data_IF_309271006632
#
_entry.id   IF_309271006632
#
_cell.length_a   1.000
_cell.length_b   1.000
_cell.length_c   1.000
_cell.angle_alpha   90.00
_cell.angle_beta   90.00
_cell.angle_gamma   90.00
#
_symmetry.space_group_name_H-M   'P 1'
#
loop_
_entity.id
_entity.type
_entity.pdbx_description
1 polymer ?
#
# COMPACT_ATOMS: atom_id res chain seq x y z
N UNK A 1 -19.49 -33.11 -25.00
CA UNK A 1 -18.53 -31.89 -24.92
C UNK A 1 -19.05 -30.59 -23.81
N UNK A 2 -19.09 -30.22 -23.00
CA UNK A 2 -19.08 -29.48 -22.33
C UNK A 2 -18.13 -28.42 -22.47
N UNK A 3 -18.63 -27.41 -23.23
CA UNK A 3 -17.45 -25.86 -23.33
C UNK A 3 -17.81 -25.46 -21.73
N UNK A 4 -16.88 -25.43 -21.23
CA UNK A 4 -16.35 -24.77 -20.27
C UNK A 4 -16.13 -23.08 -20.55
N UNK A 5 -17.37 -22.65 -20.40
CA UNK A 5 -17.59 -20.91 -20.15
C UNK A 5 -16.35 -20.33 -20.06
N UNK A 6 -15.61 -19.64 -20.35
CA UNK A 6 -14.43 -18.74 -19.81
C UNK A 6 -14.72 -17.81 -18.96
N UNK A 7 -14.95 -17.64 -17.70
CA UNK A 7 -15.53 -16.71 -16.76
C UNK A 7 -14.64 -15.93 -16.83
N UNK A 8 -15.34 -14.65 -17.18
CA UNK A 8 -14.20 -13.48 -18.00
C UNK A 8 -14.04 -12.83 -16.24
N UNK A 9 -12.92 -12.78 -15.72
CA UNK A 9 -12.53 -12.26 -14.51
C UNK A 9 -12.26 -10.52 -14.86
N UNK A 10 -13.08 -10.19 -14.10
CA UNK A 10 -12.67 -7.95 -14.53
C UNK A 10 -11.65 -7.97 -13.81
N UNK A 11 -10.45 -7.28 -14.59
CA UNK A 11 -9.25 -7.17 -14.46
C UNK A 11 -9.41 -5.97 -13.45
N UNK A 12 -10.55 -5.67 -13.18
CA UNK A 12 -10.66 -4.11 -12.22
C UNK A 12 -11.01 -5.26 -10.50
N UNK A 13 -10.17 -4.81 -9.37
CA UNK A 13 -10.09 -5.21 -8.25
C UNK A 13 -10.91 -4.31 -7.69
N UNK A 14 -11.91 -4.25 -6.68
CA UNK A 14 -12.49 -3.56 -5.71
C UNK A 14 -12.25 -3.56 -4.33
N UNK A 15 -12.18 -2.92 -3.84
CA UNK A 15 -10.94 -2.80 -1.90
C UNK A 15 -12.38 -1.36 -1.75
N UNK A 16 -12.13 -2.10 -0.55
CA UNK A 16 -13.28 -2.00 0.36
C UNK A 16 -12.42 -2.45 1.87
N UNK A 17 -12.88 -1.20 3.16
CA UNK A 17 -12.12 -1.80 4.67
C UNK A 17 -12.48 -1.01 5.41
N UNK A 18 -12.01 -0.85 6.55
CA UNK A 18 -12.07 -0.32 7.96
C UNK A 18 -10.56 0.21 8.54
N UNK A 19 -10.57 1.55 9.25
CA UNK A 19 -9.46 1.59 9.58
C UNK A 19 -9.85 1.85 10.97
N UNK A 20 -8.73 1.82 11.92
CA UNK A 20 -8.63 1.94 12.99
C UNK A 20 -7.53 2.33 13.78
N UNK A 21 -7.34 2.20 14.70
CA UNK A 21 -5.93 3.02 15.61
C UNK A 21 -5.51 4.20 16.28
N UNK A 22 -4.40 4.40 16.38
CA UNK A 22 -4.27 5.77 16.56
C UNK A 22 -2.83 6.88 16.27
N UNK A 23 -2.90 7.88 16.00
CA UNK A 23 -1.42 8.64 15.05
C UNK A 23 -1.54 9.67 15.99
N UNK A 24 -0.35 10.46 16.86
CA UNK A 24 -0.66 11.60 17.72
C UNK A 24 -1.17 11.82 18.61
N UNK A 25 -1.86 10.50 19.60
CA UNK A 25 -2.89 10.57 20.55
C UNK A 25 -4.45 10.84 19.90
N UNK A 26 -4.38 11.01 18.54
CA UNK A 26 -5.84 11.26 17.67
C UNK A 26 -6.53 9.88 17.44
N UNK A 27 -7.69 9.73 17.26
CA UNK A 27 -8.16 7.96 17.32
C UNK A 27 -8.49 7.92 15.37
N UNK A 28 -8.32 7.52 14.95
CA UNK A 28 -8.65 6.84 13.47
C UNK A 28 -9.71 6.14 13.18
N UNK A 29 -11.18 6.61 13.38
CA UNK A 29 -11.98 5.70 12.51
C UNK A 29 -12.77 6.02 11.52
N UNK A 30 -12.26 5.30 10.41
CA UNK A 30 -12.34 5.06 9.00
C UNK A 30 -12.76 3.88 8.46
N UNK A 31 -13.17 4.53 6.87
CA UNK A 31 -13.42 3.00 6.02
C UNK A 31 -12.74 3.71 4.81
N UNK A 32 -11.84 2.75 4.13
CA UNK A 32 -11.17 2.60 2.82
C UNK A 32 -12.55 2.19 2.02
N UNK A 33 -12.60 3.00 0.51
CA UNK A 33 -12.53 2.88 -0.78
C UNK A 33 -11.51 2.22 -1.64
N UNK A 34 -11.38 1.78 -3.05
CA UNK A 34 -10.69 1.72 -3.68
C UNK A 34 -10.47 0.78 -5.01
N UNK A 35 -9.85 1.03 -6.11
CA UNK A 35 -9.59 0.35 -6.80
C UNK A 35 -8.47 0.28 -7.65
N UNK A 36 -8.13 -1.53 -8.08
CA UNK A 36 -6.66 -1.38 -8.73
C UNK A 36 -7.07 -1.86 -9.71
N UNK A 37 -6.21 -1.49 -11.29
CA UNK A 37 -6.31 -2.68 -12.48
C UNK A 37 -5.38 -3.20 -12.55
N UNK A 38 -5.60 -4.80 -12.83
CA UNK A 38 -4.23 -5.38 -12.69
C UNK A 38 -3.35 -5.31 -14.22
N UNK A 39 -4.43 -4.83 -15.28
CA UNK A 39 -3.86 -4.70 -16.44
C UNK A 39 -2.87 -3.67 -16.79
N UNK A 40 -3.06 -1.75 -15.74
CA UNK A 40 -2.20 -0.85 -16.23
C UNK A 40 -1.37 -0.64 -14.63
N UNK A 41 -1.38 -1.45 -13.47
CA UNK A 41 -0.86 -1.38 -12.42
C UNK A 41 -1.46 -0.14 -11.93
N UNK A 42 -2.63 0.69 -12.41
CA UNK A 42 -3.25 1.76 -11.70
C UNK A 42 -3.78 1.84 -10.19
N UNK A 43 -3.52 1.70 -9.32
CA UNK A 43 -4.14 2.08 -7.87
C UNK A 43 -4.57 2.79 -6.98
N UNK A 44 -6.04 3.28 -7.07
CA UNK A 44 -6.71 4.34 -6.56
C UNK A 44 -7.26 3.94 -5.13
N UNK A 45 -7.09 4.89 -4.16
CA UNK A 45 -7.62 4.36 -2.90
C UNK A 45 -7.87 5.86 -1.92
N UNK A 46 -9.34 5.70 -1.65
CA UNK A 46 -10.11 6.92 -0.43
C UNK A 46 -10.07 6.69 0.83
N UNK A 47 -9.95 7.09 1.45
CA UNK A 47 -9.83 6.87 3.04
C UNK A 47 -10.66 8.15 3.66
N UNK A 48 -11.74 8.05 4.35
CA UNK A 48 -12.99 8.41 4.12
C UNK A 48 -13.28 8.57 6.13
N UNK A 49 -13.50 9.76 6.78
CA UNK A 49 -13.80 9.67 8.17
C UNK A 49 -12.35 10.09 8.84
N UNK A 50 -11.32 10.70 8.04
CA UNK A 50 -10.20 11.25 8.58
C UNK A 50 -9.96 12.58 9.52
N UNK A 51 -9.68 12.45 10.75
CA UNK A 51 -9.61 13.34 11.31
C UNK A 51 -8.82 14.48 11.06
N UNK A 52 -9.43 15.89 11.07
CA UNK A 52 -8.52 16.95 10.57
C UNK A 52 -7.31 17.48 11.40
N UNK A 53 -7.29 16.85 12.59
CA UNK A 53 -6.05 17.07 13.20
C UNK A 53 -4.77 16.26 12.87
N UNK A 54 -5.33 15.12 11.79
CA UNK A 54 -3.90 14.23 11.14
C UNK A 54 -4.37 14.24 9.93
N UNK A 55 -5.09 14.46 8.98
CA UNK A 55 -5.28 14.19 8.28
C UNK A 55 -4.21 14.80 6.30
N UNK A 56 -3.69 16.25 6.90
CA UNK A 56 -2.96 16.70 6.21
C UNK A 56 -1.82 15.47 6.28
N UNK A 57 -1.00 15.05 8.13
CA UNK A 57 0.00 14.30 8.09
C UNK A 57 0.52 13.09 7.82
N UNK A 58 -1.30 12.20 7.72
CA UNK A 58 -1.58 11.21 7.14
C UNK A 58 -1.46 11.15 5.60
N UNK A 59 -1.92 12.45 4.78
CA UNK A 59 -2.06 12.34 3.31
C UNK A 59 -0.51 12.28 2.84
N UNK A 60 0.60 12.79 3.86
CA UNK A 60 1.77 12.81 3.23
C UNK A 60 2.87 11.50 3.02
N UNK A 61 2.11 10.50 4.01
CA UNK A 61 2.61 9.33 3.74
C UNK A 61 2.09 8.57 3.00
N UNK A 62 3.26 8.68 2.12
CA UNK A 62 2.90 8.17 0.29
C UNK A 62 3.15 6.50 -0.27
N UNK A 63 3.21 5.92 0.83
CA UNK A 63 3.75 4.43 0.55
C UNK A 63 2.66 3.22 0.81
N UNK A 64 1.94 2.99 -0.27
CA UNK A 64 0.76 2.14 -0.29
C UNK A 64 0.21 1.46 0.32
N UNK A 65 -0.69 2.98 1.21
CA UNK A 65 -1.11 2.78 2.38
C UNK A 65 -2.23 1.12 1.90
N UNK A 66 -2.30 0.60 0.93
CA UNK A 66 -3.12 -0.61 0.69
C UNK A 66 -2.32 -1.71 0.09
N UNK A 67 -1.97 -2.75 1.01
CA UNK A 67 -1.44 -4.04 0.76
C UNK A 67 -1.80 -4.65 -0.79
N UNK A 68 -2.78 -3.93 -1.58
CA UNK A 68 -3.02 -4.34 -2.59
C UNK A 68 -2.30 -3.79 -3.83
N UNK A 69 -1.50 -2.88 -3.36
CA UNK A 69 -0.37 -2.56 -4.14
C UNK A 69 0.20 -3.32 -4.88
N UNK A 70 1.02 -4.21 -3.70
CA UNK A 70 2.12 -5.22 -4.30
C UNK A 70 1.33 -6.64 -4.44
N UNK A 71 0.22 -6.61 -4.84
CA UNK A 71 -0.73 -7.95 -5.16
C UNK A 71 -1.33 -7.38 -6.80
N UNK A 72 -1.34 -6.36 -7.02
CA UNK A 72 -1.69 -5.48 -8.63
C UNK A 72 -0.97 -5.16 -9.49
N UNK A 73 0.68 -5.32 -8.89
CA UNK A 73 1.85 -4.86 -9.25
C UNK A 73 1.72 -5.20 -10.90
N UNK A 74 1.95 -4.59 -11.97
CA UNK A 74 2.55 -5.43 -13.68
C UNK A 74 3.82 -5.65 -13.37
N UNK A 75 3.83 -7.35 -13.85
CA UNK A 75 5.15 -7.74 -13.82
C UNK A 75 6.10 -7.68 -15.09
N UNK A 76 7.25 -7.38 -14.78
CA UNK A 76 7.95 -6.76 -15.91
C UNK A 76 9.11 -8.27 -15.56
N UNK A 77 9.50 -8.70 -16.86
CA UNK A 77 10.57 -9.90 -16.56
C UNK A 77 9.78 -11.22 -16.28
N UNK A 78 11.01 -12.08 -14.81
CA UNK A 78 10.54 -12.60 -14.43
C UNK A 78 10.25 -12.52 -13.20
N UNK A 79 10.04 -11.27 -12.54
CA UNK A 79 9.55 -11.07 -11.59
C UNK A 79 8.37 -11.36 -11.17
N UNK A 80 7.73 -11.41 -9.97
CA UNK A 80 6.47 -11.76 -9.40
C UNK A 80 5.83 -10.93 -8.19
N UNK A 81 4.50 -10.17 -9.00
CA UNK A 81 3.85 -9.63 -7.44
C UNK A 81 3.36 -10.72 -6.93
N UNK A 82 2.61 -10.62 -5.28
CA UNK A 82 1.75 -10.42 -4.59
C UNK A 82 0.93 -11.74 -4.95
N UNK A 83 0.33 -11.67 -6.24
CA UNK A 83 -0.92 -12.10 -6.43
C UNK A 83 -0.45 -13.30 -7.48
N UNK A 84 0.52 -13.32 -7.98
CA UNK A 84 1.18 -14.47 -8.31
C UNK A 84 1.66 -15.63 -7.75
N UNK A 85 2.65 -14.50 -6.28
CA UNK A 85 3.03 -15.68 -5.95
C UNK A 85 2.25 -16.34 -4.25
N UNK A 86 0.98 -15.39 -3.72
CA UNK A 86 0.18 -16.20 -3.41
C UNK A 86 -1.24 -15.74 -3.70
N UNK A 87 -1.61 -16.45 -4.63
CA UNK A 87 -2.94 -16.30 -5.20
C UNK A 87 -4.56 -16.28 -4.30
N UNK A 88 -4.73 -15.24 -4.10
CA UNK A 88 -5.78 -14.96 -3.32
C UNK A 88 -5.77 -15.41 -1.71
N UNK A 89 -4.62 -15.27 -0.86
CA UNK A 89 -4.64 -15.84 0.63
C UNK A 89 -4.70 -14.62 0.97
N UNK A 90 -5.44 -15.08 2.07
CA UNK A 90 -5.24 -13.95 3.37
C UNK A 90 -3.78 -13.58 3.46
N UNK A 91 -3.74 -12.61 3.78
CA UNK A 91 -2.03 -11.83 3.97
C UNK A 91 -2.03 -10.40 5.19
N UNK A 92 -1.21 -10.12 6.16
CA UNK A 92 -1.23 -9.65 6.51
C UNK A 92 0.47 -8.85 6.35
N UNK A 93 0.28 -7.67 6.42
CA UNK A 93 0.86 -6.49 6.12
C UNK A 93 1.30 -5.44 7.08
N UNK A 94 2.62 -5.71 7.75
CA UNK A 94 3.00 -4.44 8.53
C UNK A 94 3.81 -3.57 8.07
N UNK A 95 3.57 -2.71 7.45
CA UNK A 95 4.67 -1.49 7.21
C UNK A 95 5.04 -0.56 8.45
N UNK A 96 6.26 0.18 8.68
CA UNK A 96 6.94 1.35 9.34
C UNK A 96 7.55 1.96 8.78
N UNK A 97 7.26 3.33 9.06
CA UNK A 97 7.58 4.54 8.60
C UNK A 97 8.35 4.89 9.55
N UNK A 98 9.78 5.39 9.13
CA UNK A 98 10.71 6.21 10.13
C UNK A 98 10.95 7.47 9.44
N UNK A 99 11.00 8.78 10.50
CA UNK A 99 11.57 9.77 10.30
C UNK A 99 12.16 10.31 10.90
N UNK A 100 13.70 11.49 10.81
CA UNK A 100 14.19 11.48 11.64
C UNK A 100 13.89 11.39 13.37
N UNK A 101 12.55 12.19 13.84
CA UNK A 101 11.90 11.53 15.31
C UNK A 101 10.70 11.49 15.17
N UNK A 102 10.01 10.98 13.99
CA UNK A 102 8.93 10.39 14.32
C UNK A 102 8.97 8.72 13.84
N UNK A 103 8.14 7.80 14.52
CA UNK A 103 7.97 6.41 13.54
C UNK A 103 6.29 6.36 13.71
N UNK A 104 5.97 5.56 12.60
CA UNK A 104 4.42 5.15 12.53
C UNK A 104 3.91 3.99 12.03
N UNK A 105 3.22 3.03 12.19
CA UNK A 105 3.55 1.46 12.23
C UNK A 105 1.65 1.96 11.64
N UNK A 106 1.63 0.69 10.46
CA UNK A 106 0.17 0.23 10.49
C UNK A 106 0.24 -0.94 10.02
N UNK A 107 -0.72 -1.37 10.67
CA UNK A 107 -0.67 -3.53 10.35
C UNK A 107 -1.70 -3.51 9.73
N UNK A 108 -1.85 -4.08 8.70
CA UNK A 108 -3.10 -4.47 7.34
C UNK A 108 -3.49 -6.12 7.28
N UNK A 109 -4.70 -6.46 7.59
CA UNK A 109 -5.13 -7.92 6.46
C UNK A 109 -5.73 -7.58 5.76
N UNK A 110 -5.92 -8.11 4.65
CA UNK A 110 -6.66 -8.67 3.15
C UNK A 110 -7.14 -10.13 3.60
N UNK A 111 -8.41 -9.77 3.39
CA UNK A 111 -9.00 -10.98 3.11
C UNK A 111 -9.85 -10.79 1.23
N UNK A 112 -9.69 -11.93 0.87
CA UNK A 112 -10.39 -11.62 -0.63
C UNK A 112 -11.86 -12.40 -0.38
N UNK A 113 -13.13 -11.61 -0.45
CA UNK A 113 -14.05 -12.59 -0.24
C UNK A 113 -14.65 -13.00 -2.04
N UNK A 114 -14.49 -12.43 -2.68
CA UNK A 114 -14.65 -12.67 -4.53
C UNK A 114 -13.24 -12.64 -5.30
N UNK A 115 -12.78 -13.23 -5.86
CA UNK A 115 -11.94 -13.13 -7.02
C UNK A 115 -11.26 -11.20 -7.68
N UNK A 116 -12.37 -11.10 -7.60
CA UNK A 116 -12.61 -8.82 -7.47
C UNK A 116 -12.63 -8.35 -6.56
N UNK A 117 -12.75 -8.84 -5.35
CA UNK A 117 -13.33 -7.99 -4.21
C UNK A 117 -12.08 -8.45 -2.90
N UNK A 118 -11.36 -7.11 -2.55
CA UNK A 118 -10.63 -7.02 -1.37
C UNK A 118 -11.12 -6.72 -0.32
N UNK A 119 -11.33 -6.75 0.97
CA UNK A 119 -11.38 -6.36 1.89
C UNK A 119 -10.47 -6.37 3.23
N UNK A 120 -9.89 -5.13 3.07
CA UNK A 120 -8.65 -4.60 3.99
C UNK A 120 -9.05 -4.06 5.37
N UNK A 121 -8.88 -4.55 6.49
CA UNK A 121 -8.35 -3.71 7.68
C UNK A 121 -7.04 -3.02 8.14
N UNK A 122 -6.80 -2.06 8.36
CA UNK A 122 -6.06 -1.20 8.78
C UNK A 122 -5.81 -0.55 10.64
N UNK A 123 -4.81 -1.20 10.89
CA UNK A 123 -4.45 -0.55 12.45
C UNK A 123 -3.30 0.35 12.31
N UNK A 124 -3.99 1.44 12.66
CA UNK A 124 -2.34 2.75 12.72
C UNK A 124 -1.51 3.10 14.20
N UNK A 125 -0.72 3.25 14.48
CA UNK A 125 -0.43 3.72 15.21
C UNK A 125 0.71 4.57 15.13
N UNK A 126 1.39 5.39 16.41
CA UNK A 126 2.81 5.98 16.52
C UNK A 126 2.82 7.71 15.92
N UNK A 127 3.06 7.91 15.82
CA UNK A 127 3.51 9.58 15.53
C UNK A 127 4.03 10.09 13.95
N UNK A 128 3.46 11.19 13.78
CA UNK A 128 3.94 11.85 12.51
C UNK A 128 4.36 13.68 12.93
N UNK A 129 5.11 14.01 12.18
CA UNK A 129 5.49 15.66 12.25
C UNK A 129 4.32 16.22 11.60
N UNK A 130 4.00 17.21 12.34
CA UNK A 130 2.62 18.11 12.32
C UNK A 130 3.00 18.94 10.87
N UNK A 131 1.63 19.03 10.44
CA UNK A 131 1.66 19.90 8.70
C UNK A 131 0.77 20.45 8.48
N UNK A 132 0.40 21.48 7.43
CA UNK A 132 -0.52 22.45 7.42
C UNK A 132 -0.37 22.57 5.89
N UNK A 133 -1.17 22.37 4.93
CA UNK A 133 -1.65 22.13 3.61
C UNK A 133 -1.79 21.28 2.42
N UNK A 134 -1.72 21.88 1.41
CA UNK A 134 -1.86 21.24 0.26
C UNK A 134 -1.26 19.71 -0.29
N UNK A 135 -1.23 18.73 -0.11
CA UNK A 135 0.02 17.95 -0.84
C UNK A 135 0.43 17.95 -1.54
N UNK A 136 1.93 18.07 -1.36
CA UNK A 136 3.13 18.14 -2.32
C UNK A 136 2.82 17.12 -3.61
N UNK A 137 3.58 17.48 -4.24
CA UNK A 137 4.11 16.05 -5.56
C UNK A 137 4.69 15.20 -5.25
N UNK A 138 4.06 13.42 -4.59
CA UNK A 138 4.61 12.58 -4.17
C UNK A 138 5.87 11.88 -5.01
N UNK A 139 7.17 11.87 -4.53
CA UNK A 139 7.84 11.07 -5.04
C UNK A 139 7.76 9.42 -5.98
N UNK A 140 8.51 9.55 -7.01
CA UNK A 140 8.29 7.49 -7.26
C UNK A 140 9.30 7.10 -5.91
N UNK A 141 8.48 5.49 -6.00
CA UNK A 141 9.64 4.77 -4.85
C UNK A 141 9.85 3.68 -5.48
N UNK A 142 11.13 3.67 -5.02
CA UNK A 142 11.49 1.85 -6.04
C UNK A 142 12.11 1.82 -4.83
N UNK A 143 11.23 0.33 -4.38
CA UNK A 143 11.23 -0.54 -3.37
C UNK A 143 12.28 -1.95 -3.65
N UNK A 144 13.25 -2.24 -2.59
CA UNK A 144 13.84 -3.67 -2.95
C UNK A 144 12.47 -4.65 -2.17
N UNK A 145 12.24 -5.66 -2.92
CA UNK A 145 11.22 -6.72 -2.57
C UNK A 145 11.75 -7.89 -2.81
N UNK A 146 11.72 -8.77 -1.36
CA UNK A 146 12.85 -9.79 -1.28
C UNK A 146 11.85 -11.05 -0.26
N UNK A 147 11.69 -12.33 -0.81
CA UNK A 147 11.38 -13.41 -0.23
C UNK A 147 12.54 -13.57 0.71
N UNK A 148 11.94 -14.19 2.06
CA UNK A 148 12.82 -13.80 3.22
C UNK A 148 12.63 -15.20 3.96
N UNK A 149 11.60 -15.51 3.52
CA UNK A 149 11.02 -16.90 4.10
C UNK A 149 10.32 -17.90 3.21
N UNK A 150 9.50 -18.92 3.69
CA UNK A 150 8.54 -19.56 2.95
C UNK A 150 6.96 -18.48 3.04
N UNK A 151 7.02 -17.53 4.30
CA UNK A 151 5.48 -17.50 3.90
C UNK A 151 5.86 -16.10 4.14
N UNK A 152 6.82 -15.47 4.18
CA UNK A 152 7.47 -13.80 4.11
C UNK A 152 7.90 -13.28 3.09
N UNK A 153 7.83 -12.15 2.99
CA UNK A 153 8.35 -11.22 2.10
C UNK A 153 8.79 -9.88 2.74
N UNK A 154 10.07 -9.21 2.76
CA UNK A 154 10.28 -8.02 2.93
C UNK A 154 10.57 -6.96 2.28
N UNK A 155 10.07 -6.04 1.70
CA UNK A 155 9.85 -4.77 1.13
C UNK A 155 10.25 -3.48 2.01
N UNK A 156 11.59 -3.00 1.53
CA UNK A 156 12.51 -1.96 2.01
C UNK A 156 12.92 -0.77 0.74
N UNK A 157 12.35 0.63 1.13
CA UNK A 157 12.97 1.92 0.58
C UNK A 157 13.56 2.85 1.09
N UNK A 158 13.97 3.68 0.82
CA UNK A 158 14.37 5.44 1.50
C UNK A 158 13.95 6.27 0.11
N UNK A 159 13.36 7.24 0.67
CA UNK A 159 12.62 8.36 -0.18
C UNK A 159 12.65 9.70 0.60
N UNK A 160 11.62 10.48 0.28
CA UNK A 160 11.72 11.71 1.21
C UNK A 160 9.89 11.74 1.40
N UNK A 161 9.54 12.24 2.86
CA UNK A 161 8.60 13.03 2.71
C UNK A 161 8.78 14.48 2.97
N UNK A 162 7.71 15.28 1.82
CA UNK A 162 7.97 16.99 1.81
C UNK A 162 6.45 17.36 2.99
N UNK A 163 7.17 17.35 4.07
CA UNK A 163 6.46 18.43 4.87
C UNK A 163 6.14 19.70 4.69
N UNK A 164 5.05 20.47 4.75
CA UNK A 164 4.83 21.98 3.98
C UNK A 164 6.00 23.29 4.81
N UNK A 165 6.24 23.00 5.78
CA UNK A 165 7.16 23.98 6.75
C UNK A 165 8.46 23.85 6.66
N UNK A 166 8.77 22.65 6.08
CA UNK A 166 10.10 21.94 6.05
C UNK A 166 10.76 21.35 4.34
N UNK A 167 12.39 21.42 4.88
CA UNK A 167 12.99 20.46 3.79
C UNK A 167 12.51 19.20 3.99
N UNK A 168 12.46 18.49 2.79
CA UNK A 168 11.95 17.07 2.38
C UNK A 168 13.27 16.02 3.65
N UNK A 169 12.33 15.75 4.51
CA UNK A 169 12.89 14.74 5.41
C UNK A 169 13.23 13.21 4.82
N UNK A 170 14.55 12.71 5.05
CA UNK A 170 14.58 11.29 4.47
C UNK A 170 13.36 10.67 5.45
N UNK A 171 12.61 9.66 4.47
CA UNK A 171 11.77 8.54 5.00
C UNK A 171 12.04 7.36 4.78
N UNK A 172 12.16 6.27 5.59
CA UNK A 172 12.56 5.38 5.38
C UNK A 172 11.07 4.30 5.82
N UNK A 173 10.95 3.30 4.88
CA UNK A 173 9.70 2.43 5.07
C UNK A 173 10.35 1.23 4.68
N UNK A 174 10.31 0.33 5.71
CA UNK A 174 9.99 -1.06 6.14
C UNK A 174 9.08 -1.85 6.27
N UNK A 175 8.46 -2.90 5.15
CA UNK A 175 7.11 -3.32 5.14
C UNK A 175 7.94 -4.80 5.25
N UNK A 176 6.96 -5.67 6.25
CA UNK A 176 6.47 -7.31 6.47
C UNK A 176 5.70 -8.12 5.86
N UNK A 177 5.51 -8.38 4.89
CA UNK A 177 4.61 -9.18 4.66
C UNK A 177 4.23 -10.64 5.21
N UNK A 178 3.85 -11.11 5.88
CA UNK A 178 3.20 -12.14 6.32
C UNK A 178 1.82 -13.21 5.48
N UNK A 179 2.20 -14.07 5.10
CA UNK A 179 1.09 -14.86 4.55
C UNK A 179 0.66 -15.97 5.22
N UNK A 180 -0.63 -16.61 5.32
CA UNK A 180 -1.29 -17.46 6.02
C UNK A 180 -0.62 -18.34 5.28
N UNK A 181 -0.55 -19.12 4.00
CA UNK A 181 0.16 -19.87 3.51
C UNK A 181 1.28 -19.97 2.94
N UNK A 182 1.85 -21.07 2.05
CA UNK A 182 3.06 -20.62 1.63
C UNK A 182 3.29 -20.26 0.32
N UNK A 183 4.34 -19.59 0.19
CA UNK A 183 4.98 -19.45 -1.28
C UNK A 183 5.30 -20.91 -2.21
N UNK A 184 4.76 -20.74 -3.41
CA UNK A 184 5.38 -21.59 -3.92
C UNK A 184 6.37 -21.23 -4.00
N UNK A 185 8.02 -22.48 -3.83
CA UNK A 185 9.12 -21.76 -4.60
C UNK A 185 10.03 -20.82 -3.87
N UNK A 186 11.38 -20.52 -4.53
CA UNK A 186 11.77 -19.25 -3.92
C UNK A 186 11.54 -18.28 -4.82
N UNK A 187 11.31 -17.62 -5.17
CA UNK A 187 12.38 -16.12 -6.04
C UNK A 187 13.26 -16.11 -5.66
N UNK A 188 14.27 -16.87 -6.77
CA UNK A 188 15.99 -16.75 -6.63
C UNK A 188 16.56 -15.13 -6.99
N UNK A 189 15.40 -14.44 -7.72
CA UNK A 189 16.06 -13.47 -8.29
C UNK A 189 15.53 -11.93 -7.29
N UNK A 190 16.55 -11.18 -6.76
CA UNK A 190 16.23 -9.83 -6.34
C UNK A 190 15.36 -9.01 -7.18
N UNK A 191 14.43 -8.53 -6.62
CA UNK A 191 12.93 -7.90 -7.74
C UNK A 191 12.93 -6.65 -6.73
N UNK A 192 12.06 -5.49 -7.00
CA UNK A 192 11.39 -3.98 -7.38
C UNK A 192 10.59 -4.00 -7.21
N UNK A 193 9.48 -3.34 -6.37
CA UNK A 193 8.26 -2.60 -6.19
C UNK A 193 8.81 -1.60 -6.55
N UNK A 194 8.35 -0.78 -8.02
CA UNK A 194 7.68 0.64 -8.34
C UNK A 194 6.64 1.19 -8.00
N UNK A 195 6.75 1.98 -7.34
CA UNK A 195 5.23 3.64 -6.75
C UNK A 195 5.49 4.60 -7.67
N UNK A 196 5.20 4.69 -8.86
CA UNK A 196 5.07 5.64 -9.55
C UNK A 196 4.13 6.50 -9.90
N UNK A 197 4.38 7.92 -10.52
CA UNK A 197 2.92 8.77 -10.80
C UNK A 197 2.45 8.99 -9.54
N UNK A 198 2.77 9.12 -8.28
CA UNK A 198 2.53 8.74 -6.70
C UNK A 198 1.76 10.02 -6.77
N UNK A 199 0.12 9.84 -6.13
CA UNK A 199 -0.63 11.68 -5.83
C UNK A 199 -1.10 11.34 -4.45
N UNK A 200 -1.40 11.83 -3.69
CA UNK A 200 -2.52 12.09 -2.53
C UNK A 200 -2.72 13.13 -2.00
N UNK A 201 -3.72 13.30 -1.59
CA UNK A 201 -4.40 14.44 -1.06
C UNK A 201 -5.17 14.91 -0.16
N UNK A 202 -5.50 15.31 0.63
CA UNK A 202 -6.24 15.75 2.04
C UNK A 202 -7.77 16.53 1.70
N UNK A 203 -8.87 16.36 1.45
CA UNK A 203 -10.13 17.18 1.86
C UNK A 203 -10.37 17.60 2.96
N UNK A 204 -10.07 18.51 3.75
CA UNK A 204 -10.94 19.29 5.21
C UNK A 204 -12.14 18.86 5.47
N UNK A 205 -12.52 19.44 4.08
CA UNK A 205 -14.38 19.32 4.09
C UNK A 205 -14.93 18.17 4.12
N UNK A 206 -14.72 17.37 3.29
CA UNK A 206 -14.74 15.67 2.98
C UNK A 206 -14.63 14.83 4.09
N UNK A 207 -13.32 15.11 5.05
CA UNK A 207 -12.25 14.33 5.74
C UNK A 207 -12.26 13.31 5.28
N UNK A 208 -11.53 13.08 3.42
CA UNK A 208 -10.89 12.48 2.72
C UNK A 208 -9.65 12.14 2.44
N UNK A 209 -8.44 11.44 2.34
CA UNK A 209 -7.36 10.96 1.48
C UNK A 209 -7.66 10.12 0.35
N UNK A 210 -7.02 11.10 -0.30
CA UNK A 210 -7.42 9.90 -2.00
C UNK A 210 -5.34 10.06 -2.19
N UNK A 211 -5.49 8.40 -2.70
CA UNK A 211 -4.14 8.51 -2.99
C UNK A 211 -4.04 7.79 -4.18
N UNK A 212 -3.48 7.96 -5.03
CA UNK A 212 -3.36 7.31 -6.45
C UNK A 212 -1.49 7.01 -6.57
N UNK A 213 -1.58 5.69 -7.14
CA UNK A 213 -0.33 5.03 -7.59
C UNK A 213 -0.30 4.30 -8.85
N UNK A 214 0.76 4.25 -10.03
CA UNK A 214 0.69 3.26 -10.63
C UNK A 214 1.92 2.01 -9.89
N UNK A 215 2.36 1.02 -10.10
CA UNK A 215 2.62 0.28 -9.59
C UNK A 215 3.52 -0.80 -10.53
N UNK A 216 4.78 -1.56 -10.48
CA UNK A 216 4.92 -2.49 -11.46
C UNK A 216 6.20 -3.22 -10.43
N UNK A 217 6.31 -4.62 -10.97
CA UNK A 217 7.37 -5.19 -9.71
C UNK A 217 8.15 -5.78 -11.47
N UNK A 218 9.26 -5.26 -10.63
CA UNK A 218 10.85 -4.96 -12.00
C UNK A 218 11.48 -6.54 -11.42
N UNK A 219 12.51 -6.76 -12.22
CA UNK A 219 13.12 -7.92 -11.54
C UNK A 219 14.18 -7.06 -11.46
N UNK A 220 15.57 -7.35 -10.71
CA UNK A 220 16.89 -6.61 -10.64
C UNK A 220 17.48 -7.05 -11.67
N UNK A 221 18.00 -6.22 -13.08
CA UNK A 221 19.10 -6.24 -14.19
C UNK A 221 20.41 -6.97 -13.22
#
# INVERSE_FOLDING_TARGET
MSSRERVHISNLINVTGKLGGSINGVATNGTVTGSADRSTGHVTNVYHGIDRAIGPELSVMHQGLTIVCAHMAVEAGAAKNLNSMAPMQTLQRLVTFTLPSHSMQCLQTVAWTEPNVAVVTMEFSGTLPSCSGESLPIPDVLSEFRQTGPETIQQRATTQATFFDGDPQPLSVDIKYSIDGRIPGSISALQFLENANNTSSYDETTQKITYNTDVRMLESQ
#
